data_IF_144388023139
#
_entry.id   IF_144388023139
#
_cell.length_a   1.000
_cell.length_b   1.000
_cell.length_c   1.000
_cell.angle_alpha   90.00
_cell.angle_beta   90.00
_cell.angle_gamma   90.00
#
_symmetry.space_group_name_H-M   'P 1'
#
loop_
_entity.id
_entity.type
_entity.pdbx_description
1 polymer ?
#
# COMPACT_ATOMS: atom_id res chain seq x y z
N UNK A 1 -4.67 1.42 23.11
CA UNK A 1 -4.72 -0.34 22.31
C UNK A 1 -3.57 -0.24 20.57
N UNK A 2 -2.33 -0.70 21.10
CA UNK A 2 -1.67 -0.05 20.14
C UNK A 2 -2.38 -1.09 18.86
N UNK A 3 -2.68 -2.02 19.05
CA UNK A 3 -3.32 -2.95 17.41
C UNK A 3 -3.86 -2.25 16.91
N UNK A 4 -4.95 -1.41 17.17
CA UNK A 4 -6.14 -1.21 16.16
C UNK A 4 -5.51 0.52 15.97
N UNK A 5 -4.82 1.18 16.66
CA UNK A 5 -4.10 2.62 15.98
C UNK A 5 -3.23 1.69 14.38
N UNK A 6 -2.93 0.76 14.51
CA UNK A 6 -2.15 0.31 13.67
C UNK A 6 -2.42 -0.14 12.15
N UNK A 7 -3.85 -1.08 12.72
CA UNK A 7 -4.62 -0.95 11.93
C UNK A 7 -5.81 -0.18 10.78
N UNK A 8 -5.43 1.15 11.29
CA UNK A 8 -6.23 2.42 11.10
C UNK A 8 -5.64 3.29 10.34
N UNK A 9 -4.16 3.24 10.88
CA UNK A 9 -3.00 3.36 9.90
C UNK A 9 -2.54 2.41 8.53
N UNK A 10 -2.81 1.44 8.61
CA UNK A 10 -2.75 0.69 7.38
C UNK A 10 -3.69 1.08 6.25
N UNK A 11 -5.25 1.33 7.02
CA UNK A 11 -6.33 0.91 5.95
C UNK A 11 -5.95 2.30 5.23
N UNK A 12 -5.47 3.45 6.19
CA UNK A 12 -5.78 4.90 5.09
C UNK A 12 -4.66 4.93 4.64
N UNK A 13 -2.98 4.28 4.95
CA UNK A 13 -1.98 4.18 4.00
C UNK A 13 -2.38 3.60 2.52
N UNK A 14 -3.19 2.64 2.61
CA UNK A 14 -3.64 1.76 1.67
C UNK A 14 -4.71 2.64 0.45
N UNK A 15 -5.49 3.12 1.21
CA UNK A 15 -6.27 4.12 0.57
C UNK A 15 -5.76 5.46 -0.19
N UNK A 16 -4.86 5.96 0.48
CA UNK A 16 -3.83 7.20 -0.13
C UNK A 16 -2.90 6.81 -1.12
N UNK A 17 -2.37 5.59 -1.05
CA UNK A 17 -2.20 4.60 -2.11
C UNK A 17 -2.98 4.12 -3.60
N UNK A 18 -4.31 3.76 -3.29
CA UNK A 18 -4.90 3.69 -4.42
C UNK A 18 -5.90 5.02 -5.00
N UNK A 19 -5.84 6.05 -4.13
CA UNK A 19 -6.02 7.33 -4.73
C UNK A 19 -5.04 8.07 -5.47
N UNK A 20 -3.57 7.57 -5.08
CA UNK A 20 -2.60 8.14 -6.10
C UNK A 20 -2.55 7.31 -7.39
N UNK A 21 -2.45 6.26 -6.98
CA UNK A 21 -2.52 4.96 -8.22
C UNK A 21 -4.35 5.22 -9.01
N UNK A 22 -5.24 5.84 -8.64
CA UNK A 22 -6.14 6.39 -9.59
C UNK A 22 -6.54 7.90 -10.34
N UNK A 23 -5.37 8.54 -9.31
CA UNK A 23 -4.70 9.49 -10.24
C UNK A 23 -4.05 9.57 -11.49
N UNK A 24 -3.04 8.35 -11.38
CA UNK A 24 -1.88 8.62 -12.51
C UNK A 24 -1.87 6.93 -13.52
N UNK A 25 -2.92 6.95 -13.88
CA UNK A 25 -3.60 4.94 -14.61
C UNK A 25 -2.11 5.16 -14.92
N UNK A 26 -1.13 3.98 -15.06
CA UNK A 26 -0.05 3.35 -15.81
C UNK A 26 1.38 4.01 -15.24
N UNK A 27 1.48 4.60 -14.36
CA UNK A 27 2.09 4.77 -13.12
C UNK A 27 2.89 4.18 -12.29
N UNK A 28 4.10 4.06 -11.77
CA UNK A 28 4.50 3.09 -10.72
C UNK A 28 4.22 4.01 -9.31
N UNK A 29 4.14 3.73 -8.24
CA UNK A 29 4.26 4.66 -7.01
C UNK A 29 5.27 3.54 -6.34
N UNK A 30 6.24 4.22 -5.34
CA UNK A 30 6.68 3.91 -4.24
C UNK A 30 6.27 4.06 -3.50
N UNK A 31 6.28 3.00 -2.27
CA UNK A 31 5.42 2.99 -1.12
C UNK A 31 6.80 2.85 -0.21
N UNK A 32 7.03 3.79 0.66
CA UNK A 32 8.11 3.54 1.71
C UNK A 32 7.51 3.06 3.16
N UNK A 33 7.45 1.85 3.72
CA UNK A 33 6.96 1.94 4.65
C UNK A 33 8.23 1.27 6.23
N UNK A 34 7.65 0.75 7.28
CA UNK A 34 8.35 0.22 8.08
C UNK A 34 8.56 -0.95 7.84
N UNK A 35 9.98 -1.65 7.85
CA UNK A 35 9.80 -3.22 7.44
C UNK A 35 8.74 -3.91 8.27
N UNK A 36 8.91 -3.46 9.94
CA UNK A 36 8.36 -4.14 10.68
C UNK A 36 6.72 -4.78 10.07
N UNK A 37 5.55 -3.66 9.15
CA UNK A 37 4.74 -3.67 9.13
C UNK A 37 4.47 -3.63 7.34
N UNK A 38 5.72 -4.08 6.47
CA UNK A 38 5.29 -4.32 5.19
C UNK A 38 4.32 -5.28 4.74
N UNK A 39 4.54 -6.20 5.55
CA UNK A 39 3.85 -7.38 5.28
C UNK A 39 2.20 -6.98 5.36
N UNK A 40 1.80 -6.72 6.11
CA UNK A 40 0.38 -5.98 6.82
C UNK A 40 -0.20 -5.22 5.35
N UNK A 41 0.83 -4.27 4.81
CA UNK A 41 0.45 -2.81 3.42
C UNK A 41 0.36 -4.03 2.23
N UNK A 42 1.29 -4.90 2.28
CA UNK A 42 1.70 -5.35 1.41
C UNK A 42 0.38 -6.76 0.85
N UNK A 43 -0.29 -6.77 1.95
CA UNK A 43 -1.35 -7.80 1.82
C UNK A 43 -2.57 -7.80 1.47
N UNK A 44 -2.95 -5.90 2.52
CA UNK A 44 -3.86 -5.06 2.00
C UNK A 44 -4.27 -4.41 0.72
N UNK A 45 -2.70 -4.13 -0.15
CA UNK A 45 -2.61 -3.95 -1.66
C UNK A 45 -2.63 -4.36 -2.10
N UNK A 46 -2.24 -5.77 -2.07
CA UNK A 46 -2.91 -7.13 -3.24
C UNK A 46 -4.35 -7.53 -3.18
N UNK A 47 -5.13 -7.48 -2.16
CA UNK A 47 -6.63 -7.51 -2.20
C UNK A 47 -7.25 -6.20 -3.24
N UNK A 48 -6.58 -5.51 -3.38
CA UNK A 48 -7.22 -4.37 -4.50
C UNK A 48 -7.09 -4.28 -6.16
N UNK A 49 -7.82 -5.08 -6.81
CA UNK A 49 -7.81 -4.90 -8.23
C UNK A 49 -7.49 -3.51 -8.97
N UNK A 50 -7.33 -2.60 -8.55
CA UNK A 50 -6.58 -1.20 -8.62
C UNK A 50 -5.04 -1.08 -9.01
N UNK A 51 -4.72 -2.15 -8.03
CA UNK A 51 -2.77 -2.02 -7.93
C UNK A 51 -2.52 -3.07 -8.05
N UNK A 52 -1.52 -3.11 -9.08
CA UNK A 52 -0.89 -4.17 -9.11
C UNK A 52 0.10 -4.07 -8.98
N UNK A 53 1.08 -4.96 -7.94
CA UNK A 53 2.26 -4.95 -7.17
C UNK A 53 3.55 -5.44 -7.63
N UNK A 54 4.19 -5.17 -7.68
CA UNK A 54 5.22 -4.88 -8.72
C UNK A 54 6.73 -5.18 -7.48
N UNK A 55 7.65 -6.25 -7.77
CA UNK A 55 9.20 -6.25 -7.45
C UNK A 55 9.91 -4.98 -7.32
N UNK A 56 10.44 -4.31 -6.47
CA UNK A 56 11.45 -3.06 -6.13
C UNK A 56 11.86 -3.15 -7.55
N UNK A 57 13.14 -4.26 -8.06
CA UNK A 57 13.67 -4.73 -9.23
C UNK A 57 12.86 -3.95 -10.75
N UNK A 58 11.46 -3.93 -10.47
CA UNK A 58 10.42 -4.08 -12.15
C UNK A 58 9.74 -2.74 -11.67
N UNK A 59 10.77 -1.62 -10.54
CA UNK A 59 10.22 -0.46 -10.58
C UNK A 59 10.57 0.29 -11.81
#
# INVERSE_FOLDING_TARGET
NVRAAWGDHTTRLVEHVADVAARDPGRRVLVVVNARHCHHVRRALAARDEVHLVRFADL
#
